data_IF_597794059757
#
_entry.id   IF_597794059757
#
_cell.length_a   1.000
_cell.length_b   1.000
_cell.length_c   1.000
_cell.angle_alpha   90.00
_cell.angle_beta   90.00
_cell.angle_gamma   90.00
#
_symmetry.space_group_name_H-M   'P 1'
#
loop_
_entity.id
_entity.type
_entity.pdbx_description
1 polymer ?
#
# COMPACT_ATOMS: atom_id res chain seq x y z
N UNK A 1 -14.33 -25.17 -7.62
CA UNK A 1 -14.83 -24.37 -7.62
C UNK A 1 -13.53 -23.34 -8.13
N UNK A 2 -13.53 -23.04 -9.61
CA UNK A 2 -12.56 -21.43 -10.20
C UNK A 2 -12.91 -20.63 -9.94
N UNK A 3 -12.41 -19.79 -8.49
CA UNK A 3 -12.92 -18.62 -8.24
C UNK A 3 -11.67 -17.78 -8.71
N UNK A 4 -12.41 -16.71 -9.68
CA UNK A 4 -11.66 -15.04 -10.49
C UNK A 4 -11.46 -14.13 -9.52
N UNK A 5 -10.56 -13.63 -8.92
CA UNK A 5 -10.61 -12.52 -8.42
C UNK A 5 -9.92 -11.63 -9.23
N UNK A 6 -10.97 -10.55 -9.65
CA UNK A 6 -11.27 -9.92 -9.97
C UNK A 6 -11.39 -7.77 -9.27
N UNK A 7 -10.87 -7.17 -9.41
CA UNK A 7 -10.93 -5.87 -9.08
C UNK A 7 -11.84 -4.96 -10.04
N UNK A 8 -12.92 -4.54 -8.32
CA UNK A 8 -13.68 -3.62 -9.08
C UNK A 8 -14.33 -3.12 -10.37
N UNK A 9 -13.01 -2.30 -10.42
CA UNK A 9 -13.49 -1.70 -11.96
C UNK A 9 -13.54 -2.77 -12.97
N UNK A 10 -12.85 -4.02 -12.88
CA UNK A 10 -13.34 -4.93 -14.57
C UNK A 10 -14.64 -5.58 -14.22
N UNK A 11 -15.03 -5.32 -13.26
CA UNK A 11 -16.25 -6.35 -12.78
C UNK A 11 -17.65 -5.40 -13.49
N UNK A 12 -17.68 -4.44 -13.77
CA UNK A 12 -18.51 -3.46 -14.11
C UNK A 12 -18.82 -3.99 -16.47
N UNK A 13 -17.44 -4.33 -16.54
CA UNK A 13 -17.57 -4.76 -17.94
C UNK A 13 -17.76 -5.96 -18.20
N UNK A 14 -17.75 -6.99 -16.98
CA UNK A 14 -18.06 -8.48 -16.71
C UNK A 14 -19.90 -8.60 -16.43
N UNK A 15 -20.12 -7.65 -16.31
CA UNK A 15 -21.91 -7.54 -15.82
C UNK A 15 -22.54 -7.10 -16.52
N UNK A 16 -22.30 -6.22 -17.11
CA UNK A 16 -22.66 -5.56 -18.72
C UNK A 16 -23.47 -6.31 -20.08
N UNK A 17 -22.70 -7.00 -20.09
CA UNK A 17 -22.58 -7.95 -21.24
C UNK A 17 -23.76 -9.22 -20.67
N UNK A 18 -24.12 -9.52 -19.61
CA UNK A 18 -24.89 -11.34 -18.88
C UNK A 18 -26.45 -10.21 -19.57
N UNK A 19 -27.01 -9.66 -19.54
CA UNK A 19 -28.65 -8.92 -20.01
C UNK A 19 -29.64 -9.93 -19.47
N UNK A 20 -29.06 -9.57 -18.06
CA UNK A 20 -30.56 -10.86 -17.11
C UNK A 20 -30.71 -9.72 -15.85
N UNK A 21 -32.20 -9.60 -16.06
CA UNK A 21 -32.52 -8.79 -14.80
C UNK A 21 -32.19 -9.58 -13.07
N UNK A 22 -31.82 -10.57 -13.06
CA UNK A 22 -31.43 -11.05 -11.53
C UNK A 22 -30.30 -10.56 -11.26
N UNK A 23 -30.21 -10.10 -10.02
CA UNK A 23 -29.31 -9.59 -8.79
C UNK A 23 -28.07 -10.25 -9.80
N UNK A 24 -26.50 -8.93 -9.57
CA UNK A 24 -25.51 -9.22 -10.28
C UNK A 24 -25.60 -10.25 -11.50
N UNK A 25 -26.76 -10.35 -12.57
CA UNK A 25 -26.85 -10.89 -13.85
C UNK A 25 -25.87 -12.47 -12.95
N UNK A 26 -26.56 -12.87 -11.93
CA UNK A 26 -26.11 -14.59 -11.59
C UNK A 26 -24.60 -14.81 -11.41
N UNK A 27 -24.16 -13.77 -11.00
CA UNK A 27 -22.94 -13.72 -10.66
C UNK A 27 -23.10 -13.59 -8.90
N UNK A 28 -22.54 -14.71 -8.75
CA UNK A 28 -22.55 -14.94 -6.77
C UNK A 28 -20.96 -14.02 -6.64
N UNK A 29 -21.59 -12.90 -5.51
CA UNK A 29 -20.32 -11.92 -5.57
C UNK A 29 -19.97 -12.21 -4.01
N UNK A 30 -18.58 -12.80 -3.48
CA UNK A 30 -17.97 -12.35 -2.40
C UNK A 30 -17.11 -11.65 -1.74
N UNK A 31 -17.54 -10.38 -1.11
CA UNK A 31 -16.52 -9.57 -0.75
C UNK A 31 -16.01 -9.87 0.58
N UNK A 32 -15.03 -9.09 0.83
CA UNK A 32 -14.18 -9.14 1.82
C UNK A 32 -13.54 -7.66 2.09
N UNK A 33 -13.68 -7.45 2.89
CA UNK A 33 -12.64 -6.25 3.81
C UNK A 33 -13.32 -5.48 5.27
N UNK A 34 -12.64 -4.89 5.35
CA UNK A 34 -12.86 -4.24 6.83
C UNK A 34 -13.01 -2.43 6.59
N UNK A 35 -14.57 -2.18 6.88
CA UNK A 35 -14.67 -0.91 6.48
C UNK A 35 -14.15 -0.27 7.92
N UNK A 36 -13.76 -0.64 8.87
CA UNK A 36 -13.01 0.06 9.68
C UNK A 36 -11.37 1.01 9.31
N UNK A 37 -10.91 -0.25 8.48
CA UNK A 37 -9.54 0.66 8.11
C UNK A 37 -9.74 1.60 7.01
N UNK A 38 -8.77 2.15 5.93
CA UNK A 38 -8.69 3.37 5.22
C UNK A 38 -10.45 3.48 4.63
N UNK A 39 -10.49 4.46 4.69
CA UNK A 39 -11.71 5.22 3.80
C UNK A 39 -11.49 5.19 2.36
N UNK A 40 -12.64 5.41 1.09
CA UNK A 40 -11.97 5.36 -0.24
C UNK A 40 -11.16 6.46 -0.37
N UNK A 41 -10.33 6.76 -1.16
CA UNK A 41 -9.69 7.85 -1.48
C UNK A 41 -10.17 8.65 -2.36
N UNK A 42 -10.87 9.70 -2.07
CA UNK A 42 -11.96 10.80 -3.13
C UNK A 42 -12.81 10.07 -3.39
N UNK A 43 -13.54 9.19 -2.73
CA UNK A 43 -15.26 8.36 -2.83
C UNK A 43 -16.07 8.11 -1.85
N UNK A 44 -17.24 7.91 -1.85
CA UNK A 44 -18.23 7.64 -0.76
C UNK A 44 -18.55 6.34 -0.27
N UNK A 45 -18.58 5.94 0.89
CA UNK A 45 -19.02 4.17 1.08
C UNK A 45 -19.96 3.85 -0.10
N UNK A 46 -19.16 2.58 -0.11
CA UNK A 46 -20.01 1.46 -0.85
C UNK A 46 -21.68 1.15 -0.38
N UNK A 47 -21.93 1.37 1.20
CA UNK A 47 -22.81 1.19 1.57
C UNK A 47 -23.96 2.60 2.03
N UNK A 48 -22.99 3.40 1.33
CA UNK A 48 -24.06 5.14 1.34
C UNK A 48 -23.98 4.80 -0.11
N UNK A 49 -25.76 5.50 -0.03
CA UNK A 49 -26.72 5.62 -1.20
C UNK A 49 -26.39 6.57 -1.62
N UNK A 50 -25.62 7.35 -2.64
CA UNK A 50 -26.31 8.68 -4.01
C UNK A 50 -27.38 8.91 -3.35
N UNK A 51 -27.29 10.59 -3.41
CA UNK A 51 -28.79 11.26 -3.19
C UNK A 51 -29.61 11.46 -4.76
N UNK A 52 -28.70 11.40 -5.38
CA UNK A 52 -28.84 11.34 -7.11
C UNK A 52 -29.86 9.89 -7.35
N UNK A 53 -29.58 8.91 -6.67
CA UNK A 53 -30.17 7.60 -6.45
C UNK A 53 -30.53 6.76 -5.79
N UNK A 54 -31.37 7.75 -4.96
CA UNK A 54 -32.14 7.33 -3.80
C UNK A 54 -33.55 6.68 -3.88
N UNK A 55 -34.15 6.49 -5.12
CA UNK A 55 -35.17 5.67 -5.67
C UNK A 55 -35.13 4.04 -5.91
N UNK A 56 -33.52 3.86 -5.86
CA UNK A 56 -33.56 2.38 -6.44
C UNK A 56 -32.68 1.98 -5.09
N UNK A 57 -32.69 0.14 -5.65
CA UNK A 57 -32.55 -0.88 -4.22
C UNK A 57 -30.84 0.22 -3.86
N UNK A 58 -30.37 -0.05 -2.94
CA UNK A 58 -29.11 -0.23 -2.37
C UNK A 58 -28.70 -1.81 -2.27
N UNK A 59 -28.10 -2.14 -2.90
CA UNK A 59 -27.17 -3.57 -3.45
C UNK A 59 -26.63 -4.08 -1.71
N UNK A 60 -25.95 -2.91 -1.40
CA UNK A 60 -24.99 -3.17 0.05
C UNK A 60 -26.41 -4.09 1.04
N UNK A 61 -27.10 -3.27 0.95
CA UNK A 61 -28.20 -3.77 1.97
C UNK A 61 -28.88 -5.63 1.45
N UNK A 62 -28.52 -6.20 0.43
CA UNK A 62 -28.63 -7.02 -0.29
C UNK A 62 -27.65 -8.33 0.46
N UNK A 63 -26.85 -7.91 0.69
CA UNK A 63 -25.34 -8.77 0.88
C UNK A 63 -25.78 -9.38 2.38
N UNK A 64 -25.28 -10.96 2.45
CA UNK A 64 -25.32 -11.57 3.90
C UNK A 64 -24.34 -10.95 4.50
N UNK A 65 -24.27 -10.73 5.72
CA UNK A 65 -23.11 -10.31 6.69
C UNK A 65 -22.61 -11.56 7.33
N UNK A 66 -21.01 -12.03 7.11
CA UNK A 66 -20.56 -12.85 7.94
C UNK A 66 -19.21 -12.14 8.99
N UNK A 67 -18.57 -11.84 10.02
CA UNK A 67 -17.83 -11.50 10.86
C UNK A 67 -16.79 -12.76 10.99
N UNK A 68 -15.70 -12.71 10.79
CA UNK A 68 -14.39 -13.26 10.84
C UNK A 68 -13.83 -12.64 12.03
N UNK A 69 -13.96 -13.87 13.15
CA UNK A 69 -13.46 -13.23 14.49
C UNK A 69 -11.92 -13.45 14.86
N UNK A 70 -11.55 -14.39 14.35
CA UNK A 70 -10.30 -15.28 14.91
C UNK A 70 -8.91 -14.45 13.72
N UNK A 71 -7.76 -13.50 14.62
CA UNK A 71 -7.38 -12.56 14.27
C UNK A 71 -5.86 -14.15 14.01
N UNK A 72 -5.82 -14.49 12.86
CA UNK A 72 -4.68 -15.13 12.61
C UNK A 72 -3.25 -14.68 11.88
N UNK A 73 -2.95 -13.38 12.39
CA UNK A 73 -1.77 -12.04 11.94
C UNK A 73 -0.74 -12.41 13.42
N UNK A 74 -1.93 -12.26 14.42
CA UNK A 74 -1.47 -11.76 16.05
C UNK A 74 -1.63 -12.96 16.76
N UNK A 75 -1.99 -13.78 16.08
CA UNK A 75 -2.84 -15.16 17.28
C UNK A 75 -1.72 -15.54 18.36
N UNK A 76 -0.49 -14.98 18.52
CA UNK A 76 0.51 -15.32 19.60
C UNK A 76 0.05 -14.47 20.35
N UNK A 77 -0.04 -13.13 20.07
CA UNK A 77 -0.09 -12.33 21.23
C UNK A 77 -1.45 -11.62 21.66
N UNK A 78 -2.09 -11.78 22.58
CA UNK A 78 -3.71 -11.77 22.69
C UNK A 78 -4.05 -10.55 23.25
N UNK A 79 -3.06 -10.13 24.07
CA UNK A 79 -2.81 -8.50 24.10
C UNK A 79 -2.76 -7.29 23.35
N UNK A 80 -1.55 -7.58 22.20
CA UNK A 80 -1.88 -7.10 21.29
C UNK A 80 -3.22 -6.68 20.40
N UNK A 81 -3.61 -8.23 19.99
CA UNK A 81 -5.49 -7.99 19.28
C UNK A 81 -6.52 -7.59 20.11
N UNK A 82 -5.74 -7.75 21.56
CA UNK A 82 -7.32 -6.41 22.60
C UNK A 82 -6.89 -4.74 21.69
N UNK A 83 -5.45 -4.66 22.08
CA UNK A 83 -5.15 -3.62 21.98
C UNK A 83 -5.51 -2.78 20.70
N UNK A 84 -5.08 -3.82 19.48
CA UNK A 84 -5.77 -3.25 17.99
C UNK A 84 -7.22 -3.16 18.49
N UNK A 85 -7.96 -4.16 18.60
CA UNK A 85 -9.29 -4.43 18.52
C UNK A 85 -9.82 -2.95 19.32
N UNK A 86 -9.39 -2.74 20.38
CA UNK A 86 -10.48 -1.16 20.86
C UNK A 86 -9.69 0.27 20.25
N UNK A 87 -8.48 -0.33 19.45
CA UNK A 87 -7.87 0.84 18.50
C UNK A 87 -9.11 1.39 17.25
N UNK A 88 -9.29 -0.13 16.75
CA UNK A 88 -10.18 -0.42 15.83
C UNK A 88 -11.28 0.71 16.26
N UNK A 89 -12.29 0.50 17.16
CA UNK A 89 -12.94 1.12 17.49
C UNK A 89 -13.04 2.50 18.68
N UNK A 90 -11.87 3.07 19.07
CA UNK A 90 -11.56 4.00 19.26
C UNK A 90 -12.10 4.22 20.36
N UNK A 91 -11.66 2.57 21.17
CA UNK A 91 -11.75 2.34 22.85
C UNK A 91 -10.51 2.13 23.87
N UNK A 92 -9.07 2.73 22.86
CA UNK A 92 -8.10 3.06 23.46
C UNK A 92 -7.65 3.45 24.56
N UNK A 93 -8.08 3.30 25.67
CA UNK A 93 -7.85 4.04 27.41
C UNK A 93 -7.36 2.78 27.40
N UNK A 94 -7.66 2.09 27.89
CA UNK A 94 -6.80 1.21 29.23
C UNK A 94 -5.33 0.51 28.48
N UNK A 95 -5.27 0.51 27.28
CA UNK A 95 -3.74 -0.15 26.40
C UNK A 95 -2.89 0.60 26.30
N UNK A 96 -3.19 2.43 26.48
CA UNK A 96 -2.52 3.41 25.69
C UNK A 96 -1.27 3.26 26.32
N UNK A 97 -1.23 3.13 27.19
CA UNK A 97 0.28 3.26 28.11
C UNK A 97 1.31 2.72 27.78
N UNK A 98 0.73 0.76 27.06
CA UNK A 98 1.31 0.07 26.86
C UNK A 98 1.34 0.30 25.08
N UNK A 99 1.26 1.27 24.47
CA UNK A 99 1.41 1.63 23.46
C UNK A 99 2.71 2.44 23.41
N UNK A 100 2.46 3.17 24.06
CA UNK A 100 3.04 4.59 24.61
C UNK A 100 4.91 4.23 24.65
N UNK A 101 5.02 2.77 25.51
CA UNK A 101 6.07 2.86 26.22
C UNK A 101 7.10 2.10 24.96
N UNK A 102 6.19 1.90 24.00
CA UNK A 102 7.34 1.39 22.62
C UNK A 102 7.92 2.68 21.79
N UNK A 103 7.62 3.95 22.72
CA UNK A 103 8.43 5.11 22.44
C UNK A 103 9.81 5.26 22.51
N UNK A 104 10.26 4.29 23.73
CA UNK A 104 11.29 4.01 24.20
C UNK A 104 12.21 3.06 23.37
N UNK A 105 12.15 2.06 22.89
CA UNK A 105 13.05 1.30 21.87
C UNK A 105 13.62 2.13 21.46
N UNK A 106 14.70 1.94 21.35
CA UNK A 106 16.07 2.07 20.70
C UNK A 106 15.95 1.68 19.11
N UNK A 107 16.66 2.52 18.21
CA UNK A 107 16.54 2.25 17.41
C UNK A 107 17.63 1.41 16.43
N UNK A 108 18.13 0.69 17.09
CA UNK A 108 19.08 -0.20 16.83
C UNK A 108 18.54 -1.76 16.79
N UNK A 109 19.78 -2.89 16.45
CA UNK A 109 19.21 -4.40 16.27
C UNK A 109 18.29 -4.32 15.66
N UNK A 110 17.20 -5.40 16.11
CA UNK A 110 15.90 -5.14 15.47
C UNK A 110 15.31 -4.11 15.04
N UNK A 111 15.36 -2.72 15.44
CA UNK A 111 14.37 -1.28 14.54
C UNK A 111 15.81 -0.78 14.15
N UNK A 112 16.47 -1.58 13.65
CA UNK A 112 18.29 -1.15 13.15
C UNK A 112 17.58 -0.70 11.55
N UNK A 113 18.17 0.35 11.01
CA UNK A 113 18.05 0.50 9.65
C UNK A 113 18.71 -0.74 8.36
N UNK A 114 17.66 -1.27 8.07
CA UNK A 114 17.78 -2.36 7.19
C UNK A 114 17.20 -3.55 7.38
N UNK A 115 16.67 -3.38 8.54
CA UNK A 115 15.71 -4.71 9.54
C UNK A 115 14.31 -4.21 9.94
N UNK A 116 14.28 -2.95 10.45
CA UNK A 116 12.12 -2.63 10.73
C UNK A 116 12.31 -1.68 9.15
N UNK A 117 10.73 -1.86 9.14
CA UNK A 117 10.76 -0.87 8.26
C UNK A 117 10.07 0.54 8.45
N UNK A 118 10.42 1.64 8.28
CA UNK A 118 9.84 2.68 8.56
C UNK A 118 8.56 3.11 7.91
N UNK A 119 7.66 3.39 8.84
CA UNK A 119 6.55 3.91 8.42
C UNK A 119 6.38 5.41 8.43
N UNK A 120 5.73 6.31 7.90
CA UNK A 120 5.84 7.81 7.53
C UNK A 120 4.26 7.98 6.93
N UNK A 121 3.90 9.17 8.03
CA UNK A 121 2.40 9.85 7.54
C UNK A 121 2.43 10.20 6.15
N UNK A 122 3.46 10.68 5.64
CA UNK A 122 3.11 11.44 4.78
C UNK A 122 4.59 11.41 3.44
N UNK A 123 4.36 11.17 1.91
CA UNK A 123 5.52 11.04 1.24
C UNK A 123 6.86 11.55 1.26
N UNK A 124 6.72 13.47 1.91
CA UNK A 124 7.86 13.79 1.74
C UNK A 124 8.53 13.67 3.01
N UNK A 125 8.03 13.29 4.21
CA UNK A 125 8.99 12.69 5.40
C UNK A 125 9.65 11.11 4.69
N UNK A 126 8.79 10.58 4.21
CA UNK A 126 9.52 9.35 3.26
C UNK A 126 10.65 9.69 2.61
N UNK A 127 10.47 10.41 1.65
CA UNK A 127 11.65 11.27 1.07
C UNK A 127 12.67 11.42 1.63
N UNK A 128 12.21 12.33 2.34
CA UNK A 128 13.90 12.51 3.32
C UNK A 128 14.13 12.09 3.86
N UNK A 129 14.01 11.31 4.16
CA UNK A 129 14.40 9.65 4.98
C UNK A 129 15.38 9.28 5.12
N UNK A 130 14.82 8.49 3.10
CA UNK A 130 15.72 8.07 2.39
C UNK A 130 16.82 8.55 1.46
N UNK A 131 16.86 9.99 1.19
CA UNK A 131 18.10 10.49 0.71
C UNK A 131 19.23 11.32 1.96
N UNK A 132 18.92 10.29 3.19
CA UNK A 132 20.25 10.39 3.75
C UNK A 132 20.98 9.34 3.71
N UNK A 133 20.77 8.56 3.40
CA UNK A 133 21.72 7.25 3.09
C UNK A 133 22.98 7.50 2.11
N UNK A 134 24.22 7.45 2.39
CA UNK A 134 25.43 7.23 1.34
C UNK A 134 25.27 5.68 0.66
N UNK A 135 25.72 6.03 -0.14
CA UNK A 135 25.94 4.91 -1.66
C UNK A 135 24.20 4.58 -2.12
N UNK A 136 23.78 5.60 -3.17
CA UNK A 136 23.00 5.63 -4.26
C UNK A 136 23.66 5.60 -5.37
N UNK A 137 23.46 4.68 -6.15
CA UNK A 137 23.48 4.83 -7.62
C UNK A 137 21.96 5.77 -8.07
N UNK A 138 22.11 6.87 -9.05
CA UNK A 138 20.97 7.34 -9.76
C UNK A 138 20.82 6.55 -10.86
N UNK A 139 19.95 5.99 -11.05
CA UNK A 139 19.18 5.14 -12.53
C UNK A 139 17.89 6.10 -13.15
N UNK A 140 18.45 6.75 -14.34
CA UNK A 140 17.87 7.37 -15.58
C UNK A 140 16.69 6.49 -15.66
N UNK A 141 15.66 7.05 -16.44
CA UNK A 141 14.67 5.98 -17.33
C UNK A 141 15.24 6.08 -18.70
N UNK A 142 15.43 5.18 -19.63
CA UNK A 142 15.84 5.11 -21.50
C UNK A 142 14.72 5.55 -21.90
N UNK A 143 14.16 6.79 -21.93
CA UNK A 143 12.90 7.07 -22.67
C UNK A 143 13.18 7.18 -24.79
N UNK A 144 12.27 6.37 -25.33
CA UNK A 144 12.67 6.43 -26.72
C UNK A 144 11.68 6.53 -27.58
N UNK A 145 11.58 6.82 -28.63
CA UNK A 145 10.50 7.02 -29.95
C UNK A 145 10.57 5.64 -30.29
N UNK A 146 9.48 4.75 -30.42
CA UNK A 146 9.04 3.50 -31.13
C UNK A 146 9.45 3.71 -32.43
N UNK A 147 9.24 4.65 -33.35
CA UNK A 147 9.77 5.15 -34.68
C UNK A 147 10.65 5.78 -34.63
N UNK A 148 11.80 5.43 -34.67
CA UNK A 148 13.10 6.68 -34.11
C UNK A 148 13.80 6.97 -35.30
N UNK A 149 13.08 6.44 -36.99
CA UNK A 149 13.35 7.06 -38.21
C UNK A 149 12.94 8.28 -38.38
N UNK A 150 11.35 8.69 -38.02
CA UNK A 150 10.54 9.67 -38.44
C UNK A 150 11.19 10.59 -37.42
N UNK A 151 11.39 10.90 -35.75
CA UNK A 151 11.15 11.19 -34.99
C UNK A 151 12.44 11.89 -34.17
N UNK A 152 13.44 11.17 -34.60
CA UNK A 152 14.52 10.81 -33.66
C UNK A 152 14.49 10.12 -32.67
N UNK A 153 15.44 9.32 -32.30
CA UNK A 153 15.96 8.87 -30.76
C UNK A 153 15.36 8.99 -29.12
N UNK A 154 15.32 10.45 -29.10
CA UNK A 154 14.64 10.90 -27.42
C UNK A 154 14.06 11.80 -27.59
N UNK A 155 12.53 11.78 -27.39
CA UNK A 155 11.60 12.40 -26.85
C UNK A 155 11.90 13.51 -25.93
N UNK A 156 11.37 14.87 -25.92
CA UNK A 156 11.06 15.40 -25.03
C UNK A 156 10.27 15.58 -23.49
N UNK A 157 11.17 15.99 -22.61
CA UNK A 157 11.39 15.20 -21.14
C UNK A 157 9.36 15.60 -20.80
N UNK A 158 8.82 16.16 -21.51
CA UNK A 158 7.32 16.34 -20.97
C UNK A 158 6.35 15.52 -21.48
N UNK A 159 6.99 14.43 -22.51
CA UNK A 159 5.80 13.61 -22.95
C UNK A 159 5.65 12.48 -22.18
N UNK A 160 6.60 12.20 -21.37
CA UNK A 160 6.11 11.01 -20.61
C UNK A 160 5.70 11.96 -18.79
N UNK A 161 4.65 11.16 -18.45
CA UNK A 161 4.51 11.90 -17.34
C UNK A 161 5.36 11.50 -16.03
N UNK A 162 5.90 12.43 -15.43
CA UNK A 162 6.54 12.24 -14.16
C UNK A 162 6.03 11.45 -13.29
N UNK A 163 4.67 11.74 -12.88
CA UNK A 163 4.22 11.16 -12.09
C UNK A 163 3.95 9.23 -12.43
N UNK A 164 4.01 8.47 -11.22
CA UNK A 164 4.53 7.20 -11.55
C UNK A 164 3.14 6.48 -11.70
N UNK A 165 2.32 7.27 -11.21
CA UNK A 165 0.58 6.56 -10.89
C UNK A 165 0.24 6.84 -13.05
N UNK A 166 0.80 7.65 -13.41
CA UNK A 166 0.52 7.89 -15.08
C UNK A 166 1.22 7.59 -16.09
N UNK A 167 2.31 6.57 -14.95
CA UNK A 167 3.49 5.87 -16.45
C UNK A 167 3.48 4.36 -15.72
N UNK A 168 2.23 4.01 -15.42
CA UNK A 168 2.45 2.74 -15.03
C UNK A 168 3.04 1.91 -13.73
N UNK A 169 3.40 2.40 -13.09
CA UNK A 169 4.66 2.43 -11.85
C UNK A 169 5.86 2.57 -12.24
N UNK A 170 6.38 3.71 -13.13
CA UNK A 170 8.04 3.38 -14.16
C UNK A 170 8.22 5.15 -13.04
N UNK A 171 9.07 5.56 -12.56
CA UNK A 171 9.60 6.48 -12.18
C UNK A 171 11.08 6.93 -13.08
N UNK A 172 10.85 8.27 -13.32
CA UNK A 172 12.09 8.70 -14.54
C UNK A 172 13.29 8.71 -13.76
N UNK A 173 13.35 8.91 -13.03
CA UNK A 173 14.99 8.47 -12.22
C UNK A 173 14.60 7.77 -10.68
N UNK A 174 15.67 6.74 -10.61
CA UNK A 174 15.26 6.21 -9.26
C UNK A 174 16.86 5.76 -8.78
N UNK A 175 16.96 6.61 -7.28
CA UNK A 175 18.47 6.31 -6.55
C UNK A 175 18.07 4.40 -5.90
N UNK A 176 19.15 3.75 -6.06
CA UNK A 176 19.01 3.00 -5.30
C UNK A 176 20.70 2.16 -4.97
N UNK A 177 20.40 1.68 -4.13
CA UNK A 177 21.89 0.99 -3.54
C UNK A 177 21.99 -0.12 -2.81
N UNK A 178 22.94 -0.83 -3.03
CA UNK A 178 23.15 -2.53 -2.36
C UNK A 178 22.72 -2.15 -1.01
N UNK A 179 22.03 -3.49 -0.60
CA UNK A 179 20.94 -3.09 0.78
C UNK A 179 19.91 -2.70 0.92
N UNK A 180 19.67 -1.83 -0.28
CA UNK A 180 18.60 -0.75 -0.35
C UNK A 180 17.41 -1.72 -0.41
N UNK A 181 16.13 -1.75 0.62
CA UNK A 181 14.84 -2.16 0.27
C UNK A 181 14.36 -1.59 -0.92
N UNK A 182 13.51 -2.32 -1.76
CA UNK A 182 12.36 -1.87 -2.88
C UNK A 182 11.23 -3.01 -2.65
N UNK A 183 10.35 -2.58 -3.55
CA UNK A 183 9.26 -2.60 -4.04
C UNK A 183 9.02 -2.87 -5.13
N UNK A 184 8.48 -3.97 -5.57
CA UNK A 184 8.13 -4.11 -6.61
C UNK A 184 6.28 -3.30 -7.36
N UNK A 185 6.81 -2.73 -8.26
CA UNK A 185 4.99 -1.80 -8.98
C UNK A 185 5.08 -2.77 -9.97
N UNK A 186 5.09 -3.70 -10.35
CA UNK A 186 4.32 -4.85 -11.60
C UNK A 186 4.25 -6.27 -10.85
N UNK A 187 3.59 -7.32 -11.49
CA UNK A 187 3.51 -8.54 -11.33
C UNK A 187 4.31 -9.19 -12.83
N UNK A 188 5.67 -9.61 -11.76
CA UNK A 188 6.53 -9.71 -12.92
C UNK A 188 6.41 -11.78 -12.80
N UNK A 189 5.99 -12.36 -11.81
CA UNK A 189 5.89 -13.98 -11.65
C UNK A 189 4.65 -13.89 -10.36
N UNK A 190 3.67 -14.54 -11.00
CA UNK A 190 2.85 -14.77 -9.94
C UNK A 190 2.39 -15.65 -9.36
N UNK A 191 3.25 -16.96 -9.65
CA UNK A 191 3.79 -18.27 -9.34
C UNK A 191 4.83 -17.98 -8.34
N UNK A 192 5.76 -17.32 -8.84
CA UNK A 192 7.25 -16.79 -7.36
C UNK A 192 6.93 -16.09 -6.15
N UNK A 193 5.49 -15.57 -6.61
CA UNK A 193 5.04 -14.61 -5.40
C UNK A 193 5.87 -12.82 -6.02
N UNK A 194 6.30 -12.57 -6.95
CA UNK A 194 6.46 -11.65 -7.40
C UNK A 194 5.78 -10.61 -8.31
N UNK A 195 4.92 -10.25 -7.18
CA UNK A 195 3.95 -9.41 -8.11
C UNK A 195 3.52 -8.13 -6.77
N UNK A 196 2.91 -6.83 -7.69
CA UNK A 196 2.80 -5.65 -6.95
C UNK A 196 2.86 -5.79 -5.84
N UNK A 197 3.78 -4.79 -4.99
CA UNK A 197 3.73 -4.59 -3.48
C UNK A 197 4.63 -5.91 -3.30
N UNK A 198 5.40 -6.79 -3.75
CA UNK A 198 6.20 -7.44 -3.15
C UNK A 198 7.50 -7.19 -2.53
N UNK A 199 8.16 -6.80 -1.69
CA UNK A 199 9.48 -6.05 -0.67
C UNK A 199 10.47 -6.61 -0.93
N UNK A 200 11.76 -6.55 -1.44
CA UNK A 200 12.83 -7.18 -1.48
C UNK A 200 13.93 -6.17 -0.62
N UNK A 201 15.22 -6.70 -1.21
CA UNK A 201 16.55 -6.15 -0.44
C UNK A 201 17.61 -6.54 -2.01
N UNK A 202 17.76 -5.18 -2.22
CA UNK A 202 18.94 -5.15 -2.95
C UNK A 202 20.45 -5.98 -2.67
N UNK A 203 20.54 -7.10 -3.25
CA UNK A 203 22.04 -7.78 -2.71
C UNK A 203 22.86 -7.55 -3.57
N UNK A 204 22.73 -7.31 -4.88
CA UNK A 204 23.43 -6.87 -5.74
C UNK A 204 23.12 -6.38 -6.87
N UNK A 205 23.79 -5.02 -7.95
CA UNK A 205 22.97 -4.77 -8.98
C UNK A 205 24.41 -5.31 -9.89
N UNK A 206 23.71 -5.52 -10.90
CA UNK A 206 24.80 -6.37 -12.15
C UNK A 206 24.82 -5.18 -13.50
N UNK A 207 25.32 -4.56 -13.86
CA UNK A 207 25.25 -3.57 -14.89
C UNK A 207 25.81 -4.17 -15.97
N UNK A 208 25.40 -4.23 -17.32
CA UNK A 208 25.62 -4.78 -18.48
C UNK A 208 27.15 -4.36 -18.89
N UNK A 209 27.90 -5.42 -19.07
CA UNK A 209 29.41 -5.75 -19.28
C UNK A 209 30.28 -4.14 -19.58
N UNK A 210 30.25 -3.11 -18.95
CA UNK A 210 30.74 -1.98 -18.97
C UNK A 210 32.30 -2.15 -17.92
N UNK A 211 33.55 -1.48 -18.35
CA UNK A 211 34.17 -1.18 -17.58
C UNK A 211 34.06 -1.07 -16.32
N UNK A 212 34.52 -1.38 -15.48
CA UNK A 212 34.37 -1.28 -14.01
C UNK A 212 34.38 0.45 -13.15
N UNK A 213 35.15 0.94 -14.03
CA UNK A 213 35.99 2.31 -13.76
C UNK A 213 35.27 3.52 -14.52
N UNK A 214 33.85 2.79 -15.39
CA UNK A 214 32.87 4.24 -16.09
C UNK A 214 31.68 3.95 -15.70
N UNK A 215 31.15 3.92 -14.43
CA UNK A 215 29.67 4.09 -14.20
C UNK A 215 29.38 5.52 -14.37
N UNK A 216 28.97 6.16 -15.12
CA UNK A 216 28.00 7.10 -15.19
C UNK A 216 27.22 7.29 -14.78
N UNK A 217 26.87 8.51 -14.15
CA UNK A 217 25.27 8.80 -13.55
C UNK A 217 24.14 8.76 -14.43
N UNK A 218 23.35 7.38 -14.23
CA UNK A 218 22.18 7.33 -15.25
C UNK A 218 22.22 6.17 -16.08
N UNK A 219 22.69 5.07 -16.05
CA UNK A 219 22.83 4.12 -16.83
C UNK A 219 22.11 3.06 -16.79
N UNK A 220 21.44 2.18 -17.39
CA UNK A 220 20.37 1.13 -16.97
C UNK A 220 21.19 -0.01 -16.70
N UNK A 221 20.51 -0.61 -15.49
CA UNK A 221 20.75 -2.37 -15.03
C UNK A 221 20.73 -2.88 -16.33
N UNK A 222 20.69 -4.12 -16.27
CA UNK A 222 20.76 -5.61 -17.73
C UNK A 222 19.44 -5.78 -17.70
N UNK A 223 18.36 -5.90 -16.61
CA UNK A 223 17.09 -5.81 -16.41
C UNK A 223 15.99 -4.63 -16.38
N UNK A 224 15.16 -4.70 -17.58
CA UNK A 224 14.77 -3.59 -17.85
C UNK A 224 13.16 -3.76 -17.86
N UNK A 225 12.22 -3.23 -18.12
CA UNK A 225 10.68 -3.68 -18.27
C UNK A 225 10.44 -2.78 -19.39
N UNK A 226 10.05 -2.89 -19.89
CA UNK A 226 9.17 -1.16 -20.91
C UNK A 226 7.60 -1.22 -20.92
N UNK A 227 7.49 0.20 -20.87
CA UNK A 227 6.18 0.88 -20.44
C UNK A 227 5.89 1.81 -22.09
N UNK A 228 4.76 1.58 -22.43
CA UNK A 228 4.58 1.82 -23.72
C UNK A 228 3.59 3.71 -23.09
N UNK A 229 3.42 4.57 -23.55
CA UNK A 229 2.90 6.20 -24.01
C UNK A 229 3.13 6.54 -24.88
N UNK A 230 1.76 6.14 -26.07
CA UNK A 230 1.61 6.29 -26.94
C UNK A 230 3.16 6.04 -27.77
N UNK A 231 3.58 6.79 -28.88
CA UNK A 231 4.43 6.19 -29.55
C UNK A 231 5.47 6.40 -28.85
N UNK A 232 5.87 6.74 -27.78
CA UNK A 232 7.03 6.31 -26.57
C UNK A 232 6.55 5.73 -25.68
N UNK A 233 8.28 4.73 -25.54
CA UNK A 233 8.65 3.95 -24.64
C UNK A 233 9.45 4.46 -23.44
N UNK A 234 9.25 3.87 -22.36
CA UNK A 234 9.85 4.03 -21.28
C UNK A 234 10.72 2.97 -20.98
N UNK A 235 12.05 2.53 -20.51
CA UNK A 235 12.41 1.51 -19.95
C UNK A 235 13.57 1.81 -18.89
N UNK A 236 12.94 0.93 -17.63
CA UNK A 236 13.40 1.16 -16.56
C UNK A 236 12.74 -0.05 -15.53
N UNK A 237 13.33 -0.03 -14.30
CA UNK A 237 13.57 -1.36 -13.35
C UNK A 237 11.64 -1.10 -12.62
N UNK A 238 10.83 -2.01 -12.78
CA UNK A 238 9.47 -1.87 -12.07
C UNK A 238 9.63 -1.43 -10.12
N UNK A 239 10.85 -0.66 -9.93
CA UNK A 239 11.25 -0.79 -8.57
C UNK A 239 10.85 0.48 -8.03
N UNK A 240 10.46 0.49 -6.96
CA UNK A 240 10.91 1.85 -5.66
C UNK A 240 11.67 1.56 -4.50
N UNK A 241 12.32 2.60 -4.33
CA UNK A 241 12.76 2.49 -2.94
C UNK A 241 11.69 2.64 -1.73
N UNK A 242 11.89 1.68 -0.87
CA UNK A 242 10.85 0.75 0.19
C UNK A 242 11.29 1.06 1.73
N UNK A 243 12.74 1.54 1.54
CA UNK A 243 12.91 2.22 3.30
C UNK A 243 12.02 2.05 4.17
N UNK A 244 10.78 3.24 3.47
CA UNK A 244 9.51 4.08 4.23
C UNK A 244 8.81 3.85 3.21
N UNK A 245 7.40 3.41 4.10
CA UNK A 245 6.50 3.03 3.17
C UNK A 245 5.23 4.30 3.90
N UNK A 246 4.27 4.17 2.78
CA UNK A 246 2.87 5.53 3.08
C UNK A 246 1.95 4.21 3.54
N UNK A 247 0.83 4.27 4.59
CA UNK A 247 -0.09 3.83 5.02
C UNK A 247 -0.62 3.02 3.59
N UNK A 248 -0.97 3.80 3.23
CA UNK A 248 -1.64 3.18 1.84
C UNK A 248 -1.08 2.30 1.35
N UNK A 249 -0.24 1.69 1.08
CA UNK A 249 1.34 0.61 0.14
C UNK A 249 1.27 -0.37 0.92
N UNK A 250 0.85 -0.02 2.66
CA UNK A 250 0.89 -1.32 3.67
C UNK A 250 -0.06 -2.48 3.84
N UNK A 251 -1.75 -1.77 3.07
CA UNK A 251 -2.41 -2.89 3.34
C UNK A 251 -2.48 -3.70 2.68
N UNK A 252 -2.85 -4.84 3.27
CA UNK A 252 -2.57 -6.48 3.38
C UNK A 252 -1.11 -6.78 3.21
N UNK A 253 -0.09 -6.08 3.51
CA UNK A 253 1.25 -6.85 3.67
C UNK A 253 1.18 -6.88 5.54
N UNK A 254 2.22 -8.18 5.64
CA UNK A 254 2.35 -8.45 6.88
C UNK A 254 3.96 -8.25 7.83
N UNK A 255 4.24 -7.54 8.43
CA UNK A 255 5.79 -7.03 8.81
C UNK A 255 6.72 -7.97 10.33
N UNK A 256 7.55 -8.11 10.32
CA UNK A 256 7.79 -8.92 11.66
C UNK A 256 8.18 -7.39 12.15
N UNK A 257 9.17 -6.73 11.78
CA UNK A 257 9.30 -5.51 12.40
C UNK A 257 9.16 -3.97 11.54
N UNK A 258 8.59 -3.17 12.71
CA UNK A 258 8.42 -1.60 12.31
C UNK A 258 9.12 -0.67 13.22
N UNK A 259 9.44 0.34 12.97
CA UNK A 259 9.49 2.02 13.40
C UNK A 259 8.27 2.90 12.83
N UNK A 260 7.32 3.51 13.51
CA UNK A 260 6.36 4.00 13.41
C UNK A 260 6.58 5.78 13.83
N UNK A 261 6.14 6.98 12.40
CA UNK A 261 6.27 7.88 13.01
C UNK A 261 4.95 8.36 13.51
N UNK A 262 3.98 8.48 14.58
CA UNK A 262 2.87 8.85 15.02
C UNK A 262 2.94 10.21 15.09
N UNK A 263 3.85 10.86 15.18
CA UNK A 263 3.86 12.54 15.48
C UNK A 263 3.10 13.57 15.02
N UNK A 264 3.70 14.99 14.93
CA UNK A 264 2.85 15.50 14.56
C UNK A 264 2.16 15.95 13.70
N UNK A 265 2.34 15.10 12.35
CA UNK A 265 1.30 15.12 10.90
C UNK A 265 0.34 14.42 11.30
N UNK A 266 -0.92 14.67 10.46
CA UNK A 266 -1.95 14.08 10.26
C UNK A 266 -2.39 12.76 9.74
N UNK A 267 -2.54 11.90 10.63
CA UNK A 267 -3.76 10.56 10.37
C UNK A 267 -4.55 10.95 9.37
N UNK A 268 -4.87 10.40 8.38
CA UNK A 268 -6.47 10.14 8.29
C UNK A 268 -7.07 8.94 9.09
N UNK A 269 -8.39 8.93 9.28
CA UNK A 269 -8.97 8.22 10.35
C UNK A 269 -8.88 6.77 9.50
N UNK A 270 -8.53 5.64 10.48
CA UNK A 270 -8.06 4.13 10.58
C UNK A 270 -6.67 3.97 9.92
N UNK A 271 -5.88 4.90 9.58
CA UNK A 271 -4.61 4.44 8.89
C UNK A 271 -3.90 4.28 10.03
N UNK A 272 -3.81 4.52 11.79
CA UNK A 272 -2.94 3.80 12.95
C UNK A 272 -3.56 2.39 12.94
N UNK A 273 -4.45 2.10 12.94
CA UNK A 273 -5.05 1.13 13.16
C UNK A 273 -4.49 -0.08 12.22
N UNK A 274 -4.75 0.63 10.77
CA UNK A 274 -3.84 0.17 9.32
C UNK A 274 -2.31 0.15 9.49
N UNK A 275 -1.90 0.62 10.41
CA UNK A 275 -0.42 0.46 10.54
C UNK A 275 -0.05 -0.55 11.06
N UNK A 276 -0.63 -0.11 12.37
CA UNK A 276 -0.39 -1.27 13.49
C UNK A 276 -0.38 -2.65 13.36
N UNK A 277 -1.27 -3.19 12.77
CA UNK A 277 -1.90 -4.48 12.55
C UNK A 277 -1.52 -4.88 11.54
N UNK A 278 -0.30 -4.24 10.78
CA UNK A 278 0.41 -4.58 10.02
C UNK A 278 1.88 -5.59 10.62
N UNK A 279 1.93 -5.55 11.74
CA UNK A 279 2.91 -6.14 12.58
C UNK A 279 2.64 -7.21 13.07
N UNK A 280 3.65 -8.29 13.14
CA UNK A 280 2.58 -9.61 13.89
C UNK A 280 2.88 -9.42 15.39
N UNK A 281 3.57 -8.76 16.28
CA UNK A 281 3.92 -8.90 17.51
C UNK A 281 3.91 -7.43 18.27
N UNK A 282 3.53 -7.03 19.11
CA UNK A 282 3.60 -6.13 19.88
C UNK A 282 4.86 -5.31 20.21
N UNK A 283 6.11 -6.31 20.30
CA UNK A 283 7.46 -6.05 20.34
C UNK A 283 8.52 -5.52 19.34
N UNK A 284 7.43 -6.17 17.93
CA UNK A 284 7.98 -5.72 16.29
C UNK A 284 7.55 -4.14 16.06
N UNK A 285 7.12 -3.62 17.02
CA UNK A 285 7.32 -2.12 17.14
C UNK A 285 8.17 -0.94 17.58
N UNK A 286 8.10 -0.19 17.17
CA UNK A 286 8.93 0.59 17.94
C UNK A 286 8.37 2.20 17.06
N UNK A 287 8.04 3.23 18.30
CA UNK A 287 7.36 3.95 17.82
C UNK A 287 8.35 5.61 17.69
N UNK A 288 8.65 6.32 16.82
CA UNK A 288 9.79 7.10 16.40
C UNK A 288 9.39 8.81 17.02
N UNK A 289 7.86 8.74 17.18
CA UNK A 289 7.13 9.67 17.41
C UNK A 289 5.68 9.64 17.88
N UNK A 290 4.96 10.11 18.99
CA UNK A 290 3.90 9.99 19.70
C UNK A 290 2.86 11.46 19.83
N UNK A 291 1.81 11.49 19.39
CA UNK A 291 0.70 12.45 20.05
C UNK A 291 -0.43 11.40 19.95
N UNK A 292 -0.73 11.25 21.69
CA UNK A 292 -1.08 10.39 22.05
C UNK A 292 -2.55 10.85 22.03
N UNK A 293 -2.82 12.11 22.01
CA UNK A 293 -4.02 12.67 21.62
C UNK A 293 -4.81 12.20 19.92
N UNK A 294 -4.10 11.88 19.43
CA UNK A 294 -4.43 11.32 17.91
C UNK A 294 -4.80 10.13 18.06
N UNK A 295 -4.57 9.38 19.07
CA UNK A 295 -4.80 7.69 18.88
C UNK A 295 -6.19 7.80 19.61
N UNK A 296 -6.79 8.82 20.24
CA UNK A 296 -8.15 8.66 21.54
C UNK A 296 -8.89 9.31 20.09
N UNK A 297 -8.83 10.48 19.66
CA UNK A 297 -9.65 11.60 18.62
C UNK A 297 -9.91 10.97 17.49
N UNK A 298 -9.14 10.52 16.28
CA UNK A 298 -9.85 9.99 15.04
C UNK A 298 -9.11 8.64 14.72
N UNK A 299 -9.68 7.85 15.35
CA UNK A 299 -9.25 6.02 15.37
C UNK A 299 -9.74 5.31 14.08
N UNK A 300 -10.98 5.89 13.50
CA UNK A 300 -11.74 5.12 12.40
C UNK A 300 -12.87 6.53 11.80
N UNK A 301 -13.67 6.25 10.64
CA UNK A 301 -14.86 6.61 10.07
C UNK A 301 -16.08 6.06 10.80
N UNK A 302 -17.16 7.95 11.94
CA UNK A 302 -18.20 7.23 12.07
C UNK A 302 -19.09 6.79 11.12
N UNK A 303 -19.30 6.75 10.25
CA UNK A 303 -19.83 6.36 9.39
C UNK A 303 -19.75 4.52 8.86
N UNK A 304 -18.58 4.75 8.82
CA UNK A 304 -17.81 2.89 8.80
C UNK A 304 -18.31 2.57 10.60
N UNK A 305 -18.43 3.10 11.66
CA UNK A 305 -18.40 2.67 12.88
C UNK A 305 -19.96 2.53 13.10
N UNK A 306 -20.92 2.95 12.32
CA UNK A 306 -22.56 3.14 12.54
C UNK A 306 -22.69 1.59 11.42
N UNK A 307 -22.18 1.68 10.14
CA UNK A 307 -22.53 0.48 9.32
C UNK A 307 -21.81 -0.86 10.19
N UNK A 308 -20.84 -0.68 10.88
CA UNK A 308 -20.31 -2.31 11.09
C UNK A 308 -21.07 -2.61 12.48
N UNK A 309 -21.52 -1.72 13.27
CA UNK A 309 -22.65 -2.07 14.39
C UNK A 309 -23.95 -2.31 13.65
N UNK A 310 -24.68 -2.04 12.68
CA UNK A 310 -25.80 -2.38 11.89
C UNK A 310 -26.00 -3.97 11.20
N UNK A 311 -24.36 -4.26 10.93
CA UNK A 311 -23.97 -5.70 9.86
C UNK A 311 -23.81 -6.14 11.33
N UNK A 312 -23.25 -5.85 12.45
CA UNK A 312 -23.39 -6.68 13.89
C UNK A 312 -24.57 -7.05 14.14
N UNK A 313 -25.74 -6.17 14.13
CA UNK A 313 -26.96 -6.66 14.78
C UNK A 313 -27.66 -7.25 13.46
N UNK A 314 -27.52 -7.76 11.88
CA UNK A 314 -27.79 -8.77 11.22
C UNK A 314 -27.66 -10.27 11.34
N UNK A 315 -26.50 -10.05 12.26
CA UNK A 315 -25.84 -11.58 11.78
C UNK A 315 -26.25 -12.37 13.58
N UNK A 316 -26.95 -11.46 14.46
CA UNK A 316 -27.28 -11.70 15.74
C UNK A 316 -28.84 -12.23 15.60
N UNK A 317 -29.73 -11.46 15.05
CA UNK A 317 -30.89 -12.15 14.06
C UNK A 317 -31.13 -13.12 13.21
#
# INVERSE_FOLDING_TARGET
MNYKKIPGQKLENELQYKNNDKLFGEVHILLFGDILQLPPVKGHWCFIQPSWFSAEVNLWQQLSYCELTINMRQRNDIDFINLLNSLRVGELTAQLEVLCERRHVPLSGDFADGIAVRIFPTLRQRIMYMHVRKCMYTINAGDEYRDAATCGRKPPDNVIPKDINNCGGFLPTIKLGIESRVMLRRNLSVTEGLVNGAMGIIKKIKWPDLRRDQLEEGELPEFLYTYRYGDVERRMLPLILSWAVTVHKLQGTTLDRAVIDLGKKNFAKGQIYVVLSRVKTLEGISISDLEANKLLNRPHDGKALTEMTRLRNLSNN
#
